data_IF_379834348477
#
_entry.id   IF_379834348477
#
_cell.length_a   1.000
_cell.length_b   1.000
_cell.length_c   1.000
_cell.angle_alpha   90.00
_cell.angle_beta   90.00
_cell.angle_gamma   90.00
#
_symmetry.space_group_name_H-M   'P 1'
#
loop_
_entity.id
_entity.type
_entity.pdbx_description
1 polymer ?
#
# COMPACT_ATOMS: atom_id res chain seq x y z
N UNK A 1 10.01 18.10 30.88
CA UNK A 1 9.84 19.46 29.28
C UNK A 1 11.65 19.72 29.01
N UNK A 2 11.82 20.09 28.20
CA UNK A 2 13.07 20.28 27.45
C UNK A 2 12.93 18.87 26.25
N UNK A 3 13.25 19.45 25.24
CA UNK A 3 13.26 20.46 24.04
C UNK A 3 14.23 20.23 23.58
N UNK A 4 14.18 19.08 22.05
CA UNK A 4 15.60 19.25 21.17
C UNK A 4 14.68 19.85 20.03
N UNK A 5 14.77 20.62 19.19
CA UNK A 5 14.43 21.31 17.97
C UNK A 5 15.38 21.17 17.19
N UNK A 6 15.65 20.59 16.35
CA UNK A 6 16.14 19.77 15.46
C UNK A 6 15.55 19.57 13.94
N UNK A 7 15.87 19.75 12.22
CA UNK A 7 14.78 19.60 11.34
C UNK A 7 14.77 18.34 11.34
N UNK A 8 13.24 17.54 11.80
CA UNK A 8 12.90 16.59 11.31
C UNK A 8 13.73 15.20 11.33
N UNK A 9 14.22 14.95 12.78
CA UNK A 9 14.41 13.46 13.40
C UNK A 9 13.25 13.48 12.82
N UNK A 10 13.00 12.40 11.83
CA UNK A 10 11.51 11.29 11.63
C UNK A 10 12.18 10.84 12.79
N UNK A 11 10.96 10.05 13.91
CA UNK A 11 11.30 9.18 14.92
C UNK A 11 11.58 8.29 14.57
N UNK A 12 12.68 7.44 14.44
CA UNK A 12 13.03 6.13 13.95
C UNK A 12 12.08 4.77 14.32
N UNK A 13 10.94 4.46 13.75
CA UNK A 13 10.13 3.73 14.19
C UNK A 13 10.80 2.02 14.99
N UNK A 14 10.20 2.18 16.20
CA UNK A 14 10.72 1.15 16.85
C UNK A 14 10.89 -0.24 15.76
N UNK A 15 11.50 -1.05 15.91
CA UNK A 15 11.52 -2.36 14.97
C UNK A 15 10.02 -2.86 14.72
N UNK A 16 9.12 -2.96 15.42
CA UNK A 16 7.83 -3.38 15.94
C UNK A 16 7.11 -2.37 14.83
N UNK A 17 6.98 -0.97 15.11
CA UNK A 17 6.50 -0.90 13.89
C UNK A 17 7.16 -0.84 12.53
N UNK A 18 8.20 -1.12 12.02
CA UNK A 18 8.51 -1.07 10.38
C UNK A 18 8.36 -2.29 10.28
N UNK A 19 8.17 -3.63 11.32
CA UNK A 19 7.61 -4.86 10.79
C UNK A 19 6.11 -5.23 10.09
N UNK A 20 5.77 -4.70 11.23
CA UNK A 20 3.84 -4.41 10.91
C UNK A 20 3.69 -3.42 9.59
N UNK A 21 4.62 -2.07 9.85
CA UNK A 21 4.03 -1.34 8.74
C UNK A 21 5.17 -2.07 7.25
N UNK A 22 5.47 -3.26 7.03
CA UNK A 22 6.22 -4.40 6.00
C UNK A 22 4.35 -5.17 5.53
N UNK A 23 4.26 -5.63 7.12
CA UNK A 23 3.45 -6.65 6.69
C UNK A 23 2.16 -6.52 6.14
N UNK A 24 1.45 -4.64 6.58
CA UNK A 24 0.27 -3.96 6.28
C UNK A 24 0.55 -3.82 4.85
N UNK A 25 1.88 -3.38 4.48
CA UNK A 25 1.98 -2.77 3.24
C UNK A 25 2.32 -4.21 2.39
N UNK A 26 2.59 -5.12 2.64
CA UNK A 26 2.99 -6.52 2.07
C UNK A 26 1.21 -6.82 1.76
N UNK A 27 0.79 -6.71 2.63
CA UNK A 27 -0.86 -7.58 2.50
C UNK A 27 -1.66 -6.55 1.53
N UNK A 28 -1.39 -5.28 1.39
CA UNK A 28 -2.50 -4.31 0.71
C UNK A 28 -1.28 -4.56 -0.93
N UNK A 29 -0.13 -4.57 -1.18
CA UNK A 29 0.17 -5.07 -2.53
C UNK A 29 0.23 -6.78 -2.88
N UNK A 30 -0.12 -7.40 -1.85
CA UNK A 30 -0.67 -8.66 -2.47
C UNK A 30 -2.23 -8.66 -2.55
N UNK A 31 -3.07 -8.04 -2.04
CA UNK A 31 -3.93 -8.01 -2.56
C UNK A 31 -4.78 -6.74 -3.43
N UNK A 32 -4.01 -5.69 -4.12
CA UNK A 32 -3.87 -5.14 -4.97
C UNK A 32 -3.92 -5.93 -6.30
N UNK A 33 -2.62 -7.10 -6.26
CA UNK A 33 -1.96 -7.44 -7.27
C UNK A 33 -2.95 -8.68 -7.32
N UNK A 34 -3.76 -9.76 -6.25
CA UNK A 34 -5.02 -10.65 -6.26
C UNK A 34 -6.00 -9.65 -6.79
N UNK A 35 -6.77 -8.68 -6.79
CA UNK A 35 -7.47 -7.98 -6.86
C UNK A 35 -7.56 -7.54 -8.46
N UNK A 36 -6.21 -6.84 -8.96
CA UNK A 36 -5.72 -7.07 -10.17
C UNK A 36 -6.05 -8.20 -10.89
N UNK A 37 -5.19 -9.52 -10.91
CA UNK A 37 -5.81 -10.58 -11.98
C UNK A 37 -7.54 -10.94 -11.86
N UNK A 38 -7.66 -11.04 -10.52
CA UNK A 38 -9.01 -11.40 -11.32
C UNK A 38 -10.48 -10.16 -11.47
N UNK A 39 -9.98 -9.26 -11.31
CA UNK A 39 -10.75 -7.78 -11.78
C UNK A 39 -10.52 -7.51 -13.52
N UNK A 40 -9.12 -7.78 -13.56
CA UNK A 40 -8.44 -7.97 -15.43
C UNK A 40 -9.67 -8.60 -16.02
N UNK A 41 -10.49 -9.61 -16.14
CA UNK A 41 -11.15 -10.07 -16.97
C UNK A 41 -12.04 -9.13 -17.22
N UNK A 42 -12.83 -8.60 -15.54
CA UNK A 42 -14.00 -7.68 -15.94
C UNK A 42 -13.86 -6.33 -16.12
N UNK A 43 -12.65 -5.62 -16.22
CA UNK A 43 -12.19 -4.29 -16.26
C UNK A 43 -12.04 -4.43 -18.18
N UNK A 44 -11.43 -5.80 -18.66
CA UNK A 44 -11.24 -5.64 -20.18
C UNK A 44 -12.66 -5.82 -20.93
N UNK A 45 -13.27 -6.86 -20.16
CA UNK A 45 -14.64 -7.32 -20.78
C UNK A 45 -15.53 -5.75 -21.04
N UNK A 46 -15.56 -4.94 -19.65
CA UNK A 46 -16.23 -3.58 -19.99
C UNK A 46 -15.24 -2.44 -20.93
N UNK A 47 -14.00 -2.57 -20.90
CA UNK A 47 -13.69 -2.10 -21.86
C UNK A 47 -14.19 -2.18 -23.60
N UNK A 48 -13.85 -3.48 -23.18
CA UNK A 48 -14.25 -4.38 -24.66
C UNK A 48 -15.80 -4.42 -25.43
N UNK A 49 -16.72 -3.88 -24.28
CA UNK A 49 -18.21 -3.46 -24.60
C UNK A 49 -18.57 -1.91 -24.63
N UNK A 50 -17.60 -1.18 -23.84
CA UNK A 50 -17.89 0.18 -24.49
C UNK A 50 -17.47 0.64 -25.75
N UNK A 51 -17.17 0.24 -27.21
CA UNK A 51 -17.02 0.30 -27.99
C UNK A 51 -18.14 -0.24 -28.93
N UNK A 52 -19.11 -1.16 -28.85
CA UNK A 52 -20.09 -1.98 -29.70
C UNK A 52 -21.18 -1.43 -29.73
#
# INVERSE_FOLDING_TARGET
>A
MAGAKGPHGFPLPGRAHVFISKLFGGSMAFWMLYRGKKELPVVLASLGTSWS
#
